data_IF_582376147628
#
_entry.id   IF_582376147628
#
_cell.length_a   1.000
_cell.length_b   1.000
_cell.length_c   1.000
_cell.angle_alpha   90.00
_cell.angle_beta   90.00
_cell.angle_gamma   90.00
#
_symmetry.space_group_name_H-M   'P 1'
#
loop_
_entity.id
_entity.type
_entity.pdbx_description
1 polymer ?
#
# COMPACT_ATOMS: atom_id res chain seq x y z
N UNK A 1 -2.39 -2.45 6.12
CA UNK A 1 -2.38 -0.90 4.59
C UNK A 1 -3.14 -1.20 3.96
N UNK A 2 -3.15 -2.39 3.15
CA UNK A 2 -4.01 -2.54 2.05
C UNK A 2 -5.02 -3.49 2.45
N UNK A 3 -5.66 -3.67 3.10
CA UNK A 3 -6.34 -4.74 4.02
C UNK A 3 -7.45 -5.33 3.09
N UNK A 4 -8.17 -4.75 2.27
CA UNK A 4 -9.22 -4.84 1.23
C UNK A 4 -8.56 -5.67 -0.08
N UNK A 5 -7.48 -5.67 -0.12
CA UNK A 5 -6.24 -6.24 -1.01
C UNK A 5 -5.93 -8.17 -0.50
N UNK A 6 -6.63 -8.37 0.39
CA UNK A 6 -6.86 -10.07 1.44
C UNK A 6 -7.93 -10.86 0.66
N UNK A 7 -9.05 -10.05 -0.07
CA UNK A 7 -10.07 -10.60 -0.95
C UNK A 7 -10.19 -9.98 -2.48
N UNK A 8 -9.51 -8.81 -2.59
CA UNK A 8 -9.90 -8.30 -3.78
C UNK A 8 -8.11 -7.47 -4.71
N UNK A 9 -8.20 -7.92 -5.78
CA UNK A 9 -7.31 -7.46 -6.61
C UNK A 9 -6.72 -6.07 -6.68
N UNK A 10 -7.44 -5.03 -5.88
CA UNK A 10 -7.35 -4.17 -5.99
C UNK A 10 -7.91 -3.00 -4.74
N UNK A 11 -6.75 -2.39 -4.11
CA UNK A 11 -6.88 -1.34 -2.67
C UNK A 11 -8.31 -0.60 -3.37
N UNK A 12 -9.18 -0.19 -2.05
CA UNK A 12 -9.95 1.28 -2.02
C UNK A 12 -9.06 2.56 -2.09
N UNK A 13 -9.89 3.21 -2.54
CA UNK A 13 -9.26 4.74 -2.63
C UNK A 13 -8.58 5.16 -0.86
N UNK A 14 -9.34 4.67 0.20
CA UNK A 14 -8.82 5.45 0.99
C UNK A 14 -7.45 4.73 2.12
N UNK A 15 -7.75 3.44 1.31
CA UNK A 15 -6.29 2.39 2.06
C UNK A 15 -4.95 3.12 0.90
N UNK A 16 -5.31 3.82 -0.42
CA UNK A 16 -4.33 4.36 -0.96
C UNK A 16 -3.98 5.67 -0.61
N UNK A 17 -4.57 6.86 0.22
CA UNK A 17 -4.59 7.61 0.50
C UNK A 17 -3.69 7.48 1.97
N UNK A 18 -4.12 6.76 3.05
CA UNK A 18 -3.48 6.00 4.03
C UNK A 18 -1.95 5.72 3.70
N UNK A 19 -1.93 5.05 2.71
CA UNK A 19 -0.37 4.64 2.26
C UNK A 19 0.25 5.78 1.96
N UNK A 20 0.04 6.69 1.29
CA UNK A 20 0.60 8.09 0.70
C UNK A 20 0.67 9.06 1.50
N UNK A 21 -0.52 9.25 3.25
CA UNK A 21 -0.17 9.85 4.18
C UNK A 21 0.96 9.69 4.68
N UNK A 22 1.41 8.10 5.03
CA UNK A 22 2.39 7.37 5.71
C UNK A 22 4.11 7.77 5.38
N UNK A 23 3.77 7.72 4.22
CA UNK A 23 4.95 8.24 2.90
C UNK A 23 5.64 9.65 3.24
N UNK A 24 4.28 10.36 3.01
CA UNK A 24 4.54 11.70 3.10
C UNK A 24 4.91 12.14 4.56
N UNK A 25 4.88 11.82 5.46
CA UNK A 25 4.38 11.86 7.25
C UNK A 25 6.20 11.54 6.87
N UNK A 26 7.12 11.12 6.06
CA UNK A 26 8.14 10.76 6.01
C UNK A 26 8.59 9.24 7.00
N UNK A 27 7.90 8.01 7.19
CA UNK A 27 7.70 6.72 7.34
C UNK A 27 9.12 6.08 6.61
N UNK A 28 9.93 5.95 7.63
CA UNK A 28 11.09 5.02 6.98
C UNK A 28 10.47 3.40 6.18
N UNK A 29 9.16 3.22 6.88
CA UNK A 29 8.67 1.94 6.54
C UNK A 29 7.12 1.50 6.34
N UNK A 30 6.69 1.15 5.65
CA UNK A 30 5.24 0.19 5.57
C UNK A 30 5.28 -1.00 5.47
N UNK A 31 4.13 -1.41 6.05
CA UNK A 31 4.08 -3.31 6.62
C UNK A 31 2.91 -3.64 5.81
N UNK A 32 3.28 -4.89 5.02
CA UNK A 32 1.71 -5.59 4.94
C UNK A 32 1.94 -6.82 5.73
N UNK A 33 0.55 -7.11 6.12
CA UNK A 33 0.69 -8.06 7.46
C UNK A 33 -0.19 -9.57 6.51
N UNK A 34 -1.96 -9.34 6.61
CA UNK A 34 -2.63 -10.40 6.41
C UNK A 34 -2.87 -10.31 4.77
N UNK A 35 -2.48 -9.07 4.44
CA UNK A 35 -2.25 -8.63 3.07
C UNK A 35 -1.39 -9.99 1.93
N UNK A 36 -0.12 -10.21 2.77
CA UNK A 36 0.89 -10.99 2.01
C UNK A 36 0.86 -12.18 2.94
N UNK A 37 0.59 -12.96 3.95
CA UNK A 37 0.60 -13.29 4.42
C UNK A 37 -0.27 -15.01 4.12
N UNK A 38 -1.62 -14.20 4.35
CA UNK A 38 -2.88 -15.18 4.21
C UNK A 38 -4.05 -14.80 2.84
N UNK A 39 -3.41 -13.42 2.25
CA UNK A 39 -4.44 -12.86 1.04
C UNK A 39 -4.27 -13.82 -0.21
N UNK A 40 -5.26 -13.14 -1.00
CA UNK A 40 -5.59 -14.09 -2.12
C UNK A 40 -4.25 -13.37 -3.22
N UNK A 41 -4.23 -12.67 -2.90
CA UNK A 41 -3.15 -11.47 -3.84
C UNK A 41 -1.49 -11.24 -3.47
N UNK A 42 -1.10 -11.73 -2.52
CA UNK A 42 0.27 -11.32 -2.22
C UNK A 42 1.31 -9.93 -2.58
N UNK A 43 1.62 -10.89 -3.73
CA UNK A 43 2.40 -10.92 -4.91
C UNK A 43 1.99 -9.01 -5.50
N UNK A 44 0.76 -9.23 -5.73
CA UNK A 44 0.31 -7.47 -5.87
C UNK A 44 0.27 -6.82 -5.11
N UNK A 45 -0.24 -7.02 -3.78
CA UNK A 45 -0.27 -6.12 -2.29
C UNK A 45 1.21 -5.43 -2.38
N UNK A 46 2.17 -6.35 -2.66
CA UNK A 46 3.31 -5.67 -2.40
C UNK A 46 3.70 -4.83 -3.65
N UNK A 47 3.34 -5.18 -5.14
CA UNK A 47 3.74 -4.40 -6.02
C UNK A 47 2.52 -3.11 -6.51
N UNK A 48 1.56 -3.37 -5.60
CA UNK A 48 0.53 -2.19 -5.44
C UNK A 48 1.09 -1.10 -4.17
N UNK A 49 1.41 -1.32 -3.36
CA UNK A 49 2.46 -1.02 -2.30
C UNK A 49 3.85 -0.27 -2.78
N UNK A 50 4.56 -0.70 -3.43
CA UNK A 50 5.32 -0.13 -3.97
C UNK A 50 4.85 1.22 -5.29
N UNK A 51 3.84 0.42 -5.60
CA UNK A 51 3.47 1.68 -6.65
C UNK A 51 3.43 2.89 -6.09
N UNK A 52 2.15 2.77 -5.07
CA UNK A 52 1.40 3.97 -4.35
C UNK A 52 3.11 4.86 -3.71
N UNK A 53 3.85 3.93 -2.87
CA UNK A 53 5.28 5.14 -2.01
C UNK A 53 5.77 5.93 -3.53
N UNK A 54 6.36 5.20 -4.22
CA UNK A 54 7.03 5.23 -5.43
C UNK A 54 6.11 6.59 -5.86
N UNK A 55 5.08 6.81 -5.98
CA UNK A 55 4.72 7.94 -6.96
C UNK A 55 4.21 8.60 -5.79
N UNK A 56 4.32 8.86 -4.38
CA UNK A 56 4.50 9.77 -3.10
C UNK A 56 5.40 10.14 -3.19
N UNK A 57 6.67 9.97 -3.40
CA UNK A 57 7.96 9.97 -3.23
C UNK A 57 7.94 11.25 -4.25
N UNK A 58 7.37 10.29 -5.95
CA UNK A 58 8.47 11.75 -6.84
C UNK A 58 6.92 13.14 -6.91
N UNK A 59 6.27 13.12 -5.32
CA UNK A 59 5.40 14.40 -5.26
C UNK A 59 6.13 15.20 -5.15
N UNK A 60 6.50 16.59 -5.68
CA UNK A 60 7.39 17.74 -5.01
C UNK A 60 6.23 18.32 -4.19
N UNK A 61 6.23 18.70 -3.02
CA UNK A 61 5.35 19.52 -2.25
C UNK A 61 5.53 20.56 -2.51
#
# INVERSE_FOLDING_TARGET
>A
MLESMIEHPVPTRAEVTDVANAVFEQSDSIMLSAETSIGKYPVRSVETLKRIAKRTENFPG
#
